data_IF_930436111085
#
_entry.id   IF_930436111085
#
_cell.length_a   1.000
_cell.length_b   1.000
_cell.length_c   1.000
_cell.angle_alpha   90.00
_cell.angle_beta   90.00
_cell.angle_gamma   90.00
#
_symmetry.space_group_name_H-M   'P 1'
#
loop_
_entity.id
_entity.type
_entity.pdbx_description
1 polymer ?
#
# COMPACT_ATOMS: atom_id res chain seq x y z
N UNK A 1 16.64 10.84 1.22
CA UNK A 1 15.31 9.67 0.77
C UNK A 1 15.16 9.77 -0.44
N UNK A 2 14.97 8.80 -1.56
CA UNK A 2 14.23 9.37 -3.07
C UNK A 2 13.34 8.15 -3.28
N UNK A 3 11.93 8.76 -3.37
CA UNK A 3 11.35 7.61 -4.92
C UNK A 3 11.38 7.77 -6.05
N UNK A 4 11.56 6.69 -6.21
CA UNK A 4 11.74 6.51 -8.06
C UNK A 4 11.04 5.15 -8.99
N UNK A 5 10.91 5.36 -9.49
CA UNK A 5 9.86 3.64 -10.28
C UNK A 5 10.78 2.75 -9.87
N UNK A 6 9.61 1.65 -9.48
CA UNK A 6 10.06 0.35 -9.11
C UNK A 6 10.91 -0.45 -10.44
N UNK A 7 11.82 -1.24 -10.65
CA UNK A 7 12.47 -2.23 -11.67
C UNK A 7 12.58 -3.80 -11.12
N UNK A 8 12.29 -4.90 -11.91
CA UNK A 8 12.72 -5.89 -11.58
C UNK A 8 14.26 -6.39 -10.79
N UNK A 9 14.90 -5.47 -11.07
CA UNK A 9 16.05 -5.70 -9.96
C UNK A 9 15.97 -4.89 -8.27
N UNK A 10 14.66 -4.56 -8.13
CA UNK A 10 14.64 -3.82 -6.87
C UNK A 10 14.16 -4.87 -6.07
N UNK A 11 13.43 -5.82 -6.40
CA UNK A 11 12.35 -7.50 -6.31
C UNK A 11 13.32 -7.89 -5.09
N UNK A 12 14.37 -8.36 -5.62
CA UNK A 12 15.20 -9.37 -4.30
C UNK A 12 16.17 -8.08 -2.80
N UNK A 13 15.30 -6.77 -3.23
CA UNK A 13 15.56 -5.97 -1.77
C UNK A 13 14.12 -5.87 -1.30
N UNK A 14 12.98 -5.99 -2.00
CA UNK A 14 11.39 -5.31 -1.76
C UNK A 14 11.33 -7.08 -0.74
N UNK A 15 11.41 -8.16 -1.20
CA UNK A 15 10.52 -9.44 -1.40
C UNK A 15 10.71 -9.91 0.34
N UNK A 16 12.18 -10.12 0.73
CA UNK A 16 12.30 -10.17 2.15
C UNK A 16 11.42 -9.59 3.02
N UNK A 17 11.00 -8.43 3.14
CA UNK A 17 9.86 -7.79 4.23
C UNK A 17 8.84 -6.98 3.79
N UNK A 18 8.20 -7.57 2.22
CA UNK A 18 7.61 -7.95 1.68
C UNK A 18 6.70 -9.38 2.19
N UNK A 19 7.55 -10.87 2.43
CA UNK A 19 6.79 -12.06 2.27
C UNK A 19 6.98 -12.07 4.32
N UNK A 20 7.96 -11.15 4.73
CA UNK A 20 7.54 -10.98 6.24
C UNK A 20 5.85 -10.29 6.73
N UNK A 21 5.61 -9.54 5.51
CA UNK A 21 4.53 -8.50 6.33
C UNK A 21 3.52 -9.48 6.14
N UNK A 22 3.67 -10.14 4.91
CA UNK A 22 2.43 -11.21 4.78
C UNK A 22 2.75 -12.27 5.29
N UNK A 23 3.52 -12.92 5.53
CA UNK A 23 3.57 -14.14 6.76
C UNK A 23 2.94 -14.09 7.60
N UNK A 24 3.74 -12.54 8.35
CA UNK A 24 2.53 -11.58 9.63
C UNK A 24 1.18 -12.36 9.32
N UNK A 25 0.52 -11.81 8.45
CA UNK A 25 -0.86 -11.71 8.24
C UNK A 25 -1.62 -10.86 8.82
N UNK A 26 -1.29 -9.65 9.40
CA UNK A 26 -1.78 -8.79 10.02
C UNK A 26 -2.07 -7.15 9.85
N UNK A 27 -1.92 -7.29 8.48
CA UNK A 27 -2.35 -5.94 7.37
C UNK A 27 -2.47 -6.07 6.30
N UNK A 28 -2.25 -7.43 5.76
CA UNK A 28 -2.45 -7.39 4.16
C UNK A 28 -3.69 -8.65 4.05
N UNK A 29 -4.58 -8.41 3.34
CA UNK A 29 -5.49 -9.74 2.75
C UNK A 29 -4.90 -11.04 1.90
N UNK A 30 -3.47 -10.72 1.79
CA UNK A 30 -2.75 -11.47 0.75
C UNK A 30 -3.16 -13.11 1.59
N UNK A 31 -2.73 -14.52 0.85
CA UNK A 31 -2.39 -15.40 1.89
C UNK A 31 -0.94 -15.69 2.29
N UNK A 32 -1.14 -15.96 3.12
CA UNK A 32 0.12 -15.79 4.23
C UNK A 32 1.06 -16.79 3.37
N UNK A 33 1.01 -17.73 2.46
CA UNK A 33 1.35 -18.97 1.89
C UNK A 33 1.74 -18.14 0.59
N UNK A 34 1.92 -17.06 0.10
CA UNK A 34 1.42 -16.59 -1.17
C UNK A 34 3.89 -16.56 -1.41
N UNK A 35 3.21 -17.01 -2.51
CA UNK A 35 4.75 -17.54 -3.23
C UNK A 35 5.41 -16.46 -3.77
N UNK A 36 6.64 -15.85 -3.89
CA UNK A 36 7.41 -15.07 -4.75
C UNK A 36 7.13 -14.56 -6.42
N UNK A 37 6.55 -15.66 -7.07
CA UNK A 37 6.52 -15.06 -8.28
C UNK A 37 5.33 -14.30 -8.50
N UNK A 38 4.01 -15.62 -7.95
CA UNK A 38 2.85 -14.64 -8.24
C UNK A 38 2.56 -13.05 -7.18
N UNK A 39 3.83 -12.96 -5.56
CA UNK A 39 3.47 -12.23 -5.19
C UNK A 39 4.42 -11.09 -6.08
N UNK A 40 5.46 -10.80 -6.77
CA UNK A 40 5.84 -10.10 -7.39
C UNK A 40 5.54 -9.80 -8.78
N UNK A 41 3.94 -10.65 -9.74
CA UNK A 41 3.41 -10.18 -10.36
C UNK A 41 2.30 -9.28 -10.07
N UNK A 42 1.88 -9.72 -8.85
CA UNK A 42 0.93 -8.03 -7.84
C UNK A 42 1.11 -7.42 -7.87
N UNK A 43 2.66 -7.00 -7.15
CA UNK A 43 3.45 -6.19 -7.17
C UNK A 43 3.88 -5.31 -8.39
N UNK A 44 4.62 -5.35 -8.81
CA UNK A 44 5.26 -4.79 -10.05
C UNK A 44 4.28 -4.45 -11.10
N UNK A 45 3.13 -3.62 -10.76
CA UNK A 45 2.38 -3.14 -12.06
C UNK A 45 2.98 -2.56 -13.20
N UNK A 46 2.92 -2.97 -14.47
CA UNK A 46 2.98 -2.26 -16.15
C UNK A 46 2.47 -0.78 -15.97
N UNK A 47 2.63 -0.20 -16.70
CA UNK A 47 2.09 1.33 -17.22
C UNK A 47 0.51 0.64 -17.52
N UNK A 48 -0.35 1.59 -17.64
CA UNK A 48 -0.36 2.62 -16.94
C UNK A 48 -0.05 3.01 -15.41
N UNK A 49 -0.72 2.06 -14.49
CA UNK A 49 -0.37 1.53 -13.62
C UNK A 49 1.53 1.93 -12.83
N UNK A 50 1.62 1.53 -11.55
CA UNK A 50 3.14 2.36 -11.45
C UNK A 50 3.06 1.70 -10.25
N UNK A 51 4.55 1.13 -9.77
CA UNK A 51 5.15 0.50 -8.57
C UNK A 51 6.42 1.71 -8.33
N UNK A 52 6.64 1.77 -6.81
CA UNK A 52 8.29 2.59 -7.08
C UNK A 52 8.42 1.99 -5.72
N UNK A 53 9.95 2.60 -5.63
CA UNK A 53 10.66 2.34 -4.05
C UNK A 53 10.58 3.32 -3.08
N UNK A 54 11.12 3.58 -1.95
CA UNK A 54 11.33 4.92 -1.40
C UNK A 54 12.97 4.43 -0.95
N UNK A 55 14.09 4.78 -1.48
CA UNK A 55 15.89 4.40 -1.04
C UNK A 55 16.46 5.73 -0.12
N UNK A 56 17.29 5.56 0.55
CA UNK A 56 17.97 6.27 1.19
C UNK A 56 19.24 6.52 0.34
N UNK A 57 20.49 6.77 0.73
CA UNK A 57 21.18 8.22 -0.29
C UNK A 57 22.37 7.02 -0.31
N UNK A 58 22.40 5.80 0.70
CA UNK A 58 23.31 4.31 0.00
C UNK A 58 22.51 3.52 -1.28
N UNK A 59 21.51 3.85 -1.60
CA UNK A 59 20.33 2.77 -2.23
C UNK A 59 19.55 1.53 -1.76
N UNK A 60 19.81 1.68 -0.11
CA UNK A 60 18.93 0.80 0.41
C UNK A 60 17.32 0.76 0.23
N UNK A 61 16.65 -0.31 -0.16
CA UNK A 61 14.90 0.17 0.09
C UNK A 61 14.88 0.19 1.23
N UNK A 62 13.78 0.88 1.64
CA UNK A 62 13.04 0.77 2.77
C UNK A 62 11.66 0.95 3.24
N UNK A 63 11.17 0.98 1.62
CA UNK A 63 9.92 0.19 1.36
C UNK A 63 9.14 0.98 -0.50
N UNK A 64 8.12 -0.26 -0.50
CA UNK A 64 7.64 0.29 -1.87
C UNK A 64 6.17 0.31 -1.99
N UNK A 65 5.50 1.13 -2.74
CA UNK A 65 4.13 1.26 -2.89
C UNK A 65 3.58 0.58 -4.97
N UNK A 66 2.58 0.50 -4.57
CA UNK A 66 1.76 -0.06 -5.92
C UNK A 66 0.76 1.09 -6.31
N UNK A 67 0.43 1.59 -7.20
CA UNK A 67 -0.76 2.22 -7.49
C UNK A 67 -0.81 2.26 -8.43
N UNK A 68 -2.71 2.25 -8.96
CA UNK A 68 -3.49 1.63 -9.93
C UNK A 68 -4.97 2.08 -9.65
N UNK A 69 -5.67 2.29 -11.02
CA UNK A 69 -7.11 2.51 -10.67
C UNK A 69 -8.16 1.78 -9.94
N UNK A 70 -8.93 1.89 -9.15
CA UNK A 70 -9.56 1.44 -8.20
C UNK A 70 -10.20 0.16 -9.25
N UNK A 71 -11.03 1.19 -9.78
CA UNK A 71 -11.89 -0.18 -10.76
C UNK A 71 -11.59 0.23 -12.89
N UNK A 72 -12.33 -0.48 -13.22
CA UNK A 72 -11.94 -0.39 -14.89
C UNK A 72 -13.32 0.49 -15.14
N UNK A 73 -13.00 0.72 -16.62
CA UNK A 73 -14.17 1.29 -17.03
C UNK A 73 -14.99 2.72 -16.22
N UNK A 74 -16.07 2.74 -16.11
CA UNK A 74 -16.97 3.92 -15.69
C UNK A 74 -16.51 4.40 -14.15
N UNK A 75 -15.35 3.19 -13.54
CA UNK A 75 -15.20 3.81 -12.15
C UNK A 75 -13.67 3.70 -12.18
N UNK A 76 -13.14 4.03 -13.39
CA UNK A 76 -11.61 3.80 -13.74
C UNK A 76 -11.02 5.56 -12.94
N UNK A 77 -11.84 6.45 -12.78
CA UNK A 77 -11.17 7.62 -12.36
C UNK A 77 -10.92 7.94 -10.56
N UNK A 78 -11.12 6.85 -10.26
CA UNK A 78 -11.23 6.69 -8.80
C UNK A 78 -9.24 6.15 -8.71
N UNK A 79 -8.68 6.21 -8.00
CA UNK A 79 -6.67 5.44 -7.67
C UNK A 79 -7.29 4.81 -6.54
N UNK A 80 -6.48 4.07 -6.21
CA UNK A 80 -5.95 3.06 -5.40
C UNK A 80 -4.25 2.92 -5.44
N UNK A 81 -3.81 2.69 -3.84
CA UNK A 81 -2.44 2.41 -3.31
C UNK A 81 -2.52 1.29 -2.44
N UNK A 82 -1.00 0.43 -2.57
CA UNK A 82 -1.04 -0.10 -1.26
C UNK A 82 0.23 0.37 -0.96
N UNK A 83 0.80 0.05 0.08
CA UNK A 83 2.15 0.97 0.61
C UNK A 83 3.13 -0.73 1.36
N UNK A 84 3.83 -0.88 1.43
CA UNK A 84 4.71 -1.37 2.34
C UNK A 84 6.24 -1.18 2.98
N UNK A 85 6.80 -1.14 4.09
CA UNK A 85 7.25 -0.76 4.66
C UNK A 85 8.61 -1.38 5.60
N UNK A 86 9.31 -1.59 5.07
CA UNK A 86 10.42 -2.57 5.36
C UNK A 86 10.40 -2.22 7.12
N UNK A 87 9.85 -3.17 7.93
CA UNK A 87 9.88 -3.18 9.54
C UNK A 87 11.73 -2.33 10.16
N UNK A 88 12.49 -2.82 9.55
CA UNK A 88 14.04 -2.41 10.55
C UNK A 88 13.70 -0.68 9.45
N UNK A 89 12.92 -0.41 8.65
CA UNK A 89 13.22 1.25 8.83
C UNK A 89 11.78 1.83 9.10
N UNK A 90 10.80 1.17 9.67
CA UNK A 90 9.77 1.91 10.34
C UNK A 90 10.21 3.45 11.26
N UNK A 91 9.40 3.97 11.65
CA UNK A 91 9.31 5.32 12.04
C UNK A 91 10.30 6.42 10.82
N UNK A 92 10.47 6.07 10.32
CA UNK A 92 11.65 7.03 9.69
C UNK A 92 10.84 8.01 8.62
N UNK A 93 9.14 7.97 8.95
CA UNK A 93 8.52 8.98 7.70
C UNK A 93 8.08 7.98 6.40
N UNK A 94 8.85 6.80 6.19
CA UNK A 94 8.53 6.60 4.42
C UNK A 94 7.46 6.24 4.60
N UNK A 95 6.53 5.64 4.81
CA UNK A 95 5.03 5.18 4.71
C UNK A 95 4.67 6.68 4.41
N UNK A 96 4.48 7.81 5.29
CA UNK A 96 3.63 8.97 4.94
C UNK A 96 4.85 9.77 3.43
N UNK A 97 5.85 9.34 2.97
CA UNK A 97 5.93 10.02 2.21
C UNK A 97 5.63 9.02 0.61
N UNK A 98 5.74 7.82 0.75
CA UNK A 98 4.89 6.46 0.16
C UNK A 98 3.83 7.38 -0.51
N UNK A 99 2.67 7.29 0.31
CA UNK A 99 1.49 7.71 0.49
C UNK A 99 1.13 9.12 -0.17
N UNK A 100 2.36 10.24 0.14
CA UNK A 100 1.92 11.71 -0.22
C UNK A 100 2.59 11.49 -1.86
N UNK A 101 3.54 10.78 -2.15
CA UNK A 101 4.00 10.51 -3.92
C UNK A 101 2.73 9.85 -4.16
N UNK A 102 2.46 8.94 -3.87
CA UNK A 102 0.85 8.17 -4.94
C UNK A 102 -0.13 8.94 -4.63
N UNK A 103 -0.52 10.64 -3.94
CA UNK A 103 -1.41 11.60 -3.65
C UNK A 103 -0.82 11.67 -5.03
N UNK A 104 -0.14 12.84 -5.28
CA UNK A 104 0.69 13.62 -6.28
C UNK A 104 0.39 12.74 -7.61
N UNK A 105 1.11 11.70 -7.62
CA UNK A 105 0.76 10.92 -8.64
C UNK A 105 -0.28 10.71 -9.17
N UNK A 106 -1.34 10.46 -8.30
CA UNK A 106 -2.94 10.59 -8.63
C UNK A 106 -3.63 11.72 -9.02
N UNK A 107 -3.18 12.79 -8.33
CA UNK A 107 -3.61 14.33 -9.11
C UNK A 107 -3.55 14.49 -10.75
N UNK A 108 -1.80 14.19 -10.79
CA UNK A 108 -1.22 14.20 -11.96
C UNK A 108 -1.63 13.46 -12.92
N UNK A 109 -2.14 12.08 -13.18
CA UNK A 109 -2.61 11.38 -13.96
C UNK A 109 -4.30 11.63 -13.99
N UNK A 110 -4.46 12.53 -13.49
CA UNK A 110 -6.38 12.98 -14.00
C UNK A 110 -7.33 12.28 -12.53
N UNK A 111 -7.03 11.72 -11.57
CA UNK A 111 -7.85 10.77 -10.39
C UNK A 111 -8.14 12.23 -10.41
N UNK A 112 -9.93 11.46 -9.39
CA UNK A 112 -10.81 12.47 -9.01
C UNK A 112 -10.32 12.10 -7.26
N UNK A 113 -10.16 11.34 -7.17
CA UNK A 113 -9.86 10.38 -5.57
C UNK A 113 -9.23 9.43 -6.13
N UNK A 114 -8.72 9.10 -4.18
CA UNK A 114 -8.24 7.67 -4.20
C UNK A 114 -8.83 7.11 -3.02
N UNK A 115 -9.25 5.87 -3.23
CA UNK A 115 -9.99 4.56 -2.28
C UNK A 115 -9.17 3.80 -1.51
N UNK A 116 -8.67 3.63 -0.38
CA UNK A 116 -8.47 2.42 -0.03
C UNK A 116 -9.45 0.69 0.15
N UNK A 117 -9.53 -0.20 0.05
CA UNK A 117 -10.53 -1.02 0.22
C UNK A 117 -10.36 -1.92 1.28
N UNK A 118 -9.49 -2.02 1.70
CA UNK A 118 -9.17 -3.18 2.97
C UNK A 118 -7.94 -2.52 4.01
N UNK A 119 -8.60 -1.57 4.87
CA UNK A 119 -7.44 -0.76 5.94
C UNK A 119 -8.16 -1.64 7.11
N UNK A 120 -7.31 -2.61 7.83
CA UNK A 120 -7.05 -3.23 8.91
C UNK A 120 -7.68 -2.34 10.17
N UNK A 121 -8.84 -2.14 10.57
CA UNK A 121 -8.88 -1.80 11.50
C UNK A 121 -8.11 -1.49 12.29
N UNK A 122 -7.54 -3.07 13.01
CA UNK A 122 -6.35 -3.12 14.44
C UNK A 122 -5.14 -2.03 14.01
N UNK A 123 -4.38 -1.98 12.34
CA UNK A 123 -3.86 -1.29 12.18
C UNK A 123 -3.85 0.08 12.37
N UNK A 124 -3.87 0.83 13.65
CA UNK A 124 -4.34 2.02 13.91
C UNK A 124 -3.22 3.01 13.33
N UNK A 125 -1.98 2.39 13.23
CA UNK A 125 -1.07 3.58 12.79
C UNK A 125 -1.27 3.88 11.17
N UNK A 126 -1.64 2.68 10.57
CA UNK A 126 -1.79 3.14 9.16
C UNK A 126 -3.21 4.31 8.72
N UNK A 127 -3.92 3.96 9.95
CA UNK A 127 -5.53 4.30 10.07
C UNK A 127 -4.64 5.99 10.25
N UNK A 128 -4.39 6.38 11.52
CA UNK A 128 -3.78 7.71 11.53
C UNK A 128 -3.32 8.58 10.83
N UNK A 129 -2.23 7.41 10.23
CA UNK A 129 -1.20 8.20 8.42
C UNK A 129 -1.99 8.78 8.17
N UNK A 130 -3.32 7.75 6.81
CA UNK A 130 -3.88 8.16 6.07
C UNK A 130 -5.19 9.10 6.59
N UNK A 131 -5.84 9.12 7.86
CA UNK A 131 -6.51 10.22 8.33
C UNK A 131 -5.96 11.86 8.27
N UNK A 132 -4.25 11.86 8.99
CA UNK A 132 -4.02 13.10 8.83
C UNK A 132 -3.36 13.42 7.39
N UNK A 133 -3.39 12.28 6.77
CA UNK A 133 -3.43 12.82 4.94
C UNK A 133 -4.61 12.91 4.52
N UNK A 134 -5.81 13.31 5.58
CA UNK A 134 -7.02 13.71 4.94
C UNK A 134 -7.92 12.34 4.14
N UNK A 135 -7.51 11.60 4.36
CA UNK A 135 -8.85 10.32 4.39
C UNK A 135 -9.64 10.22 5.09
N UNK A 136 -11.11 9.81 5.17
CA UNK A 136 -12.01 9.55 5.95
C UNK A 136 -12.62 8.19 5.39
N UNK A 137 -12.55 7.38 6.28
CA UNK A 137 -13.75 6.50 6.35
C UNK A 137 -14.90 6.21 6.11
N UNK A 138 -15.10 5.97 5.34
CA UNK A 138 -16.49 5.88 4.30
C UNK A 138 -17.41 4.32 4.75
N UNK A 139 -16.58 3.42 5.67
CA UNK A 139 -17.48 2.59 6.50
C UNK A 139 -16.94 1.58 6.52
N UNK A 140 -17.03 0.81 7.19
CA UNK A 140 -16.03 -0.75 8.02
C UNK A 140 -17.20 -1.81 7.77
N UNK A 141 -16.38 -2.94 6.94
CA UNK A 141 -16.90 -4.19 6.51
C UNK A 141 -16.77 -4.92 8.31
N UNK A 142 -17.77 -5.08 8.93
CA UNK A 142 -17.81 -5.80 10.26
C UNK A 142 -17.36 -7.52 10.04
N UNK A 143 -16.24 -7.77 10.79
CA UNK A 143 -15.61 -9.47 10.53
C UNK A 143 -14.77 -9.78 9.24
N UNK A 144 -14.57 -8.55 8.63
CA UNK A 144 -13.76 -8.05 7.55
C UNK A 144 -12.56 -8.99 7.02
N UNK A 145 -11.97 -9.23 8.00
CA UNK A 145 -10.37 -9.60 8.07
C UNK A 145 -10.31 -10.87 9.63
N UNK A 146 -9.60 -11.95 8.97
CA UNK A 146 -8.85 -12.17 10.22
C UNK A 146 -7.61 -12.36 10.44
N UNK A 147 -7.86 -11.22 11.81
CA UNK A 147 -6.62 -11.04 12.58
C UNK A 147 -5.87 -12.36 13.27
N UNK A 148 -4.22 -12.83 13.35
CA UNK A 148 -4.04 -14.14 13.62
C UNK A 148 -4.05 -13.59 15.34
N UNK A 149 -4.02 -12.59 15.94
CA UNK A 149 -4.14 -11.98 17.56
C UNK A 149 -5.65 -11.92 18.12
N UNK A 150 -6.12 -11.16 17.44
CA UNK A 150 -7.62 -10.48 17.37
C UNK A 150 -9.25 -11.00 17.22
N UNK A 151 -8.37 -11.90 16.03
CA UNK A 151 -9.34 -12.93 15.64
C UNK A 151 -9.94 -11.87 14.18
N UNK A 152 -11.35 -11.76 14.13
CA UNK A 152 -12.37 -11.10 13.00
C UNK A 152 -12.45 -10.22 13.55
N UNK A 153 -11.84 -9.32 13.29
CA UNK A 153 -11.60 -7.25 12.92
C UNK A 153 -12.31 -6.85 11.63
N UNK A 154 -12.59 -5.80 11.80
CA UNK A 154 -13.12 -4.95 10.40
C UNK A 154 -12.12 -4.97 9.74
N UNK A 155 -12.55 -4.44 8.59
CA UNK A 155 -12.19 -3.56 7.39
C UNK A 155 -12.32 -2.01 7.39
N UNK A 156 -12.12 -0.97 7.29
CA UNK A 156 -12.03 -0.06 6.53
C UNK A 156 -11.84 0.34 5.42
N UNK A 157 -13.03 0.74 4.63
CA UNK A 157 -12.94 2.13 3.38
C UNK A 157 -12.44 2.86 3.32
N UNK A 158 -11.50 3.67 3.19
CA UNK A 158 -11.16 4.65 3.60
C UNK A 158 -11.45 5.53 1.66
N UNK A 159 -11.38 7.01 1.76
CA UNK A 159 -11.56 7.76 0.75
C UNK A 159 -11.06 9.10 0.98
N UNK A 160 -10.51 9.99 0.06
CA UNK A 160 -10.13 11.26 -0.54
C UNK A 160 -10.15 11.75 -1.61
N UNK A 161 -10.84 12.79 -1.72
CA UNK A 161 -11.10 13.79 -3.56
C UNK A 161 -9.57 14.57 -2.88
N UNK A 162 -8.89 14.13 -4.55
CA UNK A 162 -7.72 14.91 -4.79
C UNK A 162 -8.04 16.11 -5.03
#
# INVERSE_FOLDING_TARGET
MLIREATPRDWPAIWPFFHGIVVAGDTFTYPTDLGEQVALDWWLLAPPNRTVVAVDDAGTVLGTAKMNANHMGNGAHIASASYMVDPAHAGRGVGRALCEYSLEWARTAGFRAMQFNAVVETNAHAVKLYESLGFTVLGTLPEGFRHPVHGYVGLHIMHRPL
#
